data_IF_888277538292
#
_entry.id   IF_888277538292
#
_cell.length_a   1.000
_cell.length_b   1.000
_cell.length_c   1.000
_cell.angle_alpha   90.00
_cell.angle_beta   90.00
_cell.angle_gamma   90.00
#
_symmetry.space_group_name_H-M   'P 1'
#
loop_
_entity.id
_entity.type
_entity.pdbx_description
1 polymer ?
#
# COMPACT_ATOMS: atom_id res chain seq x y z
N UNK A 1 -11.42 11.80 -1.95
CA UNK A 1 -10.54 11.45 -0.89
C UNK A 1 -9.25 10.72 -1.13
N UNK A 2 -8.21 10.86 -1.52
CA UNK A 2 -6.85 10.06 -1.79
C UNK A 2 -6.41 9.43 -0.30
N UNK A 3 -6.15 8.02 -0.40
CA UNK A 3 -5.64 7.35 0.44
C UNK A 3 -4.45 6.55 -0.10
N UNK A 4 -3.48 6.55 0.67
CA UNK A 4 -1.93 5.68 0.82
C UNK A 4 -2.21 4.65 1.35
N UNK A 5 -1.75 3.50 1.05
CA UNK A 5 -1.76 2.15 1.94
C UNK A 5 -0.88 1.68 2.13
N UNK A 6 0.29 1.28 2.83
CA UNK A 6 0.77 0.69 2.93
C UNK A 6 1.55 -0.90 2.63
N UNK A 7 1.44 -1.25 1.99
CA UNK A 7 1.80 -2.50 1.39
C UNK A 7 2.80 -3.72 1.64
N UNK A 8 3.57 -3.24 2.52
CA UNK A 8 4.99 -3.51 2.48
C UNK A 8 4.81 -5.29 2.79
N UNK A 9 3.85 -6.01 3.35
CA UNK A 9 3.51 -7.17 4.16
C UNK A 9 2.63 -7.90 2.53
N UNK A 10 2.39 -7.65 1.39
CA UNK A 10 0.97 -7.98 0.75
C UNK A 10 1.73 -9.51 0.20
N UNK A 11 2.95 -9.75 0.29
CA UNK A 11 3.66 -10.88 -0.38
C UNK A 11 3.12 -12.12 0.84
N UNK A 12 3.10 -11.95 1.80
CA UNK A 12 3.00 -12.45 3.09
C UNK A 12 1.41 -12.73 3.73
N UNK A 13 0.87 -13.16 2.94
CA UNK A 13 -0.61 -13.87 2.63
C UNK A 13 -0.80 -14.37 4.26
N UNK A 14 -0.05 -15.15 4.84
CA UNK A 14 -0.32 -15.60 5.89
C UNK A 14 0.14 -15.02 7.41
N UNK A 15 0.44 -13.86 7.34
CA UNK A 15 0.89 -13.01 8.11
C UNK A 15 -0.57 -12.35 8.91
N UNK A 16 -0.74 -11.63 9.64
CA UNK A 16 -1.95 -10.65 10.02
C UNK A 16 -1.94 -9.28 9.38
N UNK A 17 -0.98 -9.35 9.15
CA UNK A 17 -0.79 -7.81 8.38
C UNK A 17 -1.35 -7.75 6.64
N UNK A 18 -0.86 -8.48 6.59
CA UNK A 18 -0.44 -9.10 5.22
C UNK A 18 -2.30 -9.55 4.82
N UNK A 19 -2.92 -10.14 5.35
CA UNK A 19 -4.50 -10.63 5.40
C UNK A 19 -5.12 -9.20 5.49
N UNK A 20 -4.87 -8.62 6.60
CA UNK A 20 -5.45 -7.43 6.40
C UNK A 20 -5.72 -6.27 5.21
N UNK A 21 -4.18 -6.50 4.95
CA UNK A 21 -4.33 -5.53 3.45
C UNK A 21 -5.60 -6.04 2.53
N UNK A 22 -4.96 -7.13 2.41
CA UNK A 22 -5.91 -7.98 1.30
C UNK A 22 -7.27 -7.40 1.38
N UNK A 23 -7.84 -8.03 2.76
CA UNK A 23 -9.25 -8.03 3.02
C UNK A 23 -9.63 -6.16 2.92
N UNK A 24 -8.87 -5.37 3.49
CA UNK A 24 -8.97 -3.55 3.51
C UNK A 24 -9.69 -3.39 2.17
N UNK A 25 -8.84 -3.52 1.29
CA UNK A 25 -8.84 -2.75 0.07
C UNK A 25 -10.05 -3.11 -0.80
N UNK A 26 -10.61 -4.09 -0.83
CA UNK A 26 -12.05 -4.49 -1.44
C UNK A 26 -13.16 -3.64 -0.25
N UNK A 27 -13.30 -3.71 1.05
CA UNK A 27 -14.30 -3.18 1.05
C UNK A 27 -14.15 -1.70 1.39
N UNK A 28 -13.09 -1.01 0.97
CA UNK A 28 -13.06 0.66 1.16
C UNK A 28 -13.74 1.22 0.44
N UNK A 29 -13.20 -0.27 -1.18
CA UNK A 29 -13.63 0.85 -2.48
C UNK A 29 -15.35 0.44 -2.59
N UNK A 30 -15.41 -0.65 -1.92
CA UNK A 30 -17.22 -0.73 -1.97
C UNK A 30 -17.82 -0.21 -1.13
N UNK A 31 -17.45 0.73 0.30
CA UNK A 31 -17.65 1.59 1.10
C UNK A 31 -17.60 2.92 0.21
N UNK A 32 -17.16 3.40 -0.53
CA UNK A 32 -17.09 4.73 -0.50
C UNK A 32 -16.78 4.66 -2.59
N UNK A 33 -17.22 5.31 -2.98
CA UNK A 33 -17.30 5.42 -4.60
C UNK A 33 -16.73 6.36 -4.88
N UNK A 34 -16.34 7.74 -4.16
CA UNK A 34 -15.49 8.52 -4.23
C UNK A 34 -14.00 8.35 -3.80
N UNK A 35 -13.42 7.18 -3.07
CA UNK A 35 -12.58 7.02 -2.69
C UNK A 35 -11.35 6.54 -3.80
N UNK A 36 -10.08 7.18 -3.52
CA UNK A 36 -9.07 6.93 -4.64
C UNK A 36 -8.10 6.09 -3.95
N UNK A 37 -7.35 5.07 -4.17
CA UNK A 37 -6.62 3.78 -3.17
C UNK A 37 -5.32 4.05 -3.85
N UNK A 38 -3.98 4.24 -3.34
CA UNK A 38 -2.81 4.66 -3.84
C UNK A 38 -2.51 3.30 -2.94
N UNK A 39 -2.18 2.41 -3.51
CA UNK A 39 -1.32 1.02 -2.46
C UNK A 39 0.14 0.87 -3.27
N UNK A 40 1.06 0.85 -2.30
CA UNK A 40 2.67 0.81 -2.03
C UNK A 40 2.94 -0.52 -2.01
N UNK A 41 3.39 -0.63 -2.74
CA UNK A 41 4.17 -2.16 -2.96
C UNK A 41 6.17 -1.86 -2.63
N UNK A 42 6.62 -2.67 -2.07
CA UNK A 42 7.72 -3.11 -2.84
C UNK A 42 7.84 -3.87 -3.91
N UNK A 43 9.12 -3.49 -5.03
CA UNK A 43 8.83 -4.10 -6.20
C UNK A 43 8.61 -5.56 -6.57
N UNK A 44 8.98 -6.17 -5.31
CA UNK A 44 9.42 -7.88 -5.44
C UNK A 44 7.48 -8.20 -5.26
N UNK A 45 6.51 -7.17 -4.98
CA UNK A 45 5.22 -7.63 -4.14
C UNK A 45 4.44 -6.75 -5.92
N UNK A 46 4.42 -6.33 -6.23
CA UNK A 46 3.60 -5.63 -7.40
C UNK A 46 3.22 -6.22 -8.44
N UNK A 47 4.20 -7.68 -8.80
CA UNK A 47 3.90 -7.95 -9.79
C UNK A 47 3.02 -8.84 -9.65
N UNK A 48 2.61 -9.22 -8.17
CA UNK A 48 1.28 -10.18 -8.04
C UNK A 48 0.25 -9.63 -8.18
N UNK A 49 0.14 -8.14 -8.09
CA UNK A 49 -1.42 -7.08 -8.08
C UNK A 49 -1.90 -6.82 -9.36
N UNK A 50 -3.12 -7.40 -9.27
CA UNK A 50 -3.99 -6.43 -10.21
C UNK A 50 -4.96 -5.59 -9.88
N UNK A 51 -4.58 -4.24 -10.27
CA UNK A 51 -6.10 -3.70 -9.18
C UNK A 51 -7.36 -4.05 -9.97
N UNK A 52 -8.60 -3.71 -8.73
CA UNK A 52 -9.71 -4.05 -8.91
C UNK A 52 -10.68 -2.96 -9.53
N UNK A 53 -10.06 -1.97 -9.56
CA UNK A 53 -11.06 -0.82 -9.87
C UNK A 53 -9.67 0.27 -10.36
N UNK A 54 -10.52 1.22 -11.59
CA UNK A 54 -9.68 2.37 -11.83
C UNK A 54 -9.40 3.00 -10.31
N UNK A 55 -10.03 3.33 -9.51
CA UNK A 55 -9.85 4.19 -8.36
C UNK A 55 -8.81 3.52 -7.67
N UNK A 56 -8.02 2.61 -7.73
CA UNK A 56 -7.21 2.48 -7.17
C UNK A 56 -5.65 2.26 -7.76
N UNK A 57 -4.62 2.95 -7.93
CA UNK A 57 -3.21 2.65 -8.15
C UNK A 57 -2.25 1.93 -7.13
N UNK A 58 -1.53 1.14 -8.32
CA UNK A 58 -0.44 0.07 -7.81
C UNK A 58 0.91 0.75 -8.02
N UNK A 59 1.48 1.40 -6.67
CA UNK A 59 2.94 2.21 -7.03
C UNK A 59 4.06 1.00 -6.69
N UNK A 60 4.63 0.60 -7.59
CA UNK A 60 6.43 -0.42 -7.08
C UNK A 60 7.35 0.84 -6.72
N UNK A 61 7.81 0.01 -5.91
CA UNK A 61 8.62 1.29 -5.21
C UNK A 61 10.15 0.29 -4.78
N UNK A 62 11.55 0.43 -5.47
CA UNK A 62 12.49 -0.32 -5.29
C UNK A 62 12.85 0.03 -3.81
N UNK A 63 13.27 -1.45 -3.44
CA UNK A 63 14.17 -1.29 -1.89
C UNK A 63 14.61 -2.86 -1.78
N UNK A 64 14.90 -2.75 -0.43
CA UNK A 64 15.94 -3.99 -0.18
C UNK A 64 14.63 -4.78 0.66
N UNK A 65 14.82 -5.86 0.54
CA UNK A 65 13.77 -7.04 1.31
C UNK A 65 14.62 -7.37 2.81
N UNK A 66 14.84 -6.86 3.49
CA UNK A 66 15.54 -6.84 4.58
C UNK A 66 14.80 -5.94 5.54
N UNK A 67 15.03 -6.12 7.13
CA UNK A 67 14.71 -5.10 8.27
C UNK A 67 15.00 -3.72 7.73
N UNK A 68 16.57 -3.54 7.68
CA UNK A 68 16.41 -2.01 7.09
C UNK A 68 16.01 -1.50 6.03
N UNK A 69 15.66 -2.12 4.82
CA UNK A 69 15.12 -1.99 3.97
C UNK A 69 13.53 -1.41 4.15
N UNK A 70 12.48 -2.29 5.11
CA UNK A 70 11.76 -2.26 5.56
C UNK A 70 11.80 -0.88 6.23
N UNK A 71 12.68 -0.44 7.27
CA UNK A 71 13.04 0.73 8.18
C UNK A 71 12.76 2.08 6.56
N UNK A 72 13.31 1.89 6.19
CA UNK A 72 13.57 3.06 4.95
C UNK A 72 12.40 2.92 4.15
N UNK A 73 11.99 2.20 3.74
CA UNK A 73 10.54 2.20 3.15
C UNK A 73 9.30 3.32 3.91
N UNK A 74 9.57 2.82 5.53
CA UNK A 74 8.49 3.06 6.22
C UNK A 74 8.39 4.48 6.78
N UNK A 75 9.49 5.25 7.15
CA UNK A 75 10.38 6.36 6.78
C UNK A 75 10.54 7.76 6.45
N UNK A 76 11.31 7.15 4.72
CA UNK A 76 11.63 8.19 3.79
C UNK A 76 10.50 7.66 2.59
N UNK A 77 10.29 6.70 2.43
CA UNK A 77 9.92 6.18 0.72
C UNK A 77 8.79 6.47 0.64
N UNK A 78 7.53 5.99 1.56
CA UNK A 78 6.59 6.16 1.29
C UNK A 78 6.01 7.74 1.86
N UNK A 79 6.52 8.03 3.25
CA UNK A 79 6.10 9.95 3.26
C UNK A 79 6.36 10.88 2.09
N UNK A 80 7.37 10.57 1.58
CA UNK A 80 7.65 11.06 0.30
C UNK A 80 6.85 11.07 -0.83
N UNK A 81 6.31 9.89 -1.00
CA UNK A 81 5.39 9.12 -2.14
C UNK A 81 4.23 9.90 -1.84
N UNK A 82 4.00 9.71 -0.24
CA UNK A 82 2.46 10.46 -0.17
C UNK A 82 2.37 11.65 -0.56
N UNK A 83 3.46 12.37 -0.06
CA UNK A 83 3.48 14.08 -0.25
C UNK A 83 3.42 14.55 -1.54
N UNK A 84 4.29 13.69 -2.39
CA UNK A 84 4.68 13.66 -3.91
C UNK A 84 2.86 13.24 -4.62
N UNK A 85 1.72 12.46 -4.10
CA UNK A 85 0.90 12.17 -4.94
C UNK A 85 -0.20 13.02 -3.94
N UNK A 86 0.12 13.87 -3.39
CA UNK A 86 -1.16 14.61 -2.83
C UNK A 86 -2.24 13.71 -2.25
N UNK A 87 -1.75 13.01 -1.03
CA UNK A 87 -2.77 12.06 -0.37
C UNK A 87 -3.10 12.67 1.00
N UNK A 88 -4.66 12.53 0.80
CA UNK A 88 -5.22 12.87 1.69
C UNK A 88 -5.04 12.35 3.26
N UNK A 89 -4.96 11.12 3.37
CA UNK A 89 -4.31 10.11 4.48
C UNK A 89 -3.48 8.86 3.93
N UNK A 90 -2.91 8.55 4.55
CA UNK A 90 -1.94 7.85 4.74
C UNK A 90 -2.27 6.60 6.00
N UNK A 91 -2.31 5.13 5.57
CA UNK A 91 -2.71 4.27 6.23
C UNK A 91 -1.84 2.79 6.77
N UNK A 92 -1.10 2.75 7.60
CA UNK A 92 -0.21 1.58 7.85
C UNK A 92 -0.82 0.63 8.59
N UNK A 93 -1.01 -0.85 7.93
CA UNK A 93 -1.77 -1.49 8.54
C UNK A 93 -1.32 -2.53 9.77
N UNK A 94 0.15 -2.00 9.68
CA UNK A 94 1.07 -2.95 10.65
C UNK A 94 1.80 -1.89 11.45
N UNK A 95 2.26 -2.70 13.07
CA UNK A 95 3.33 -1.34 14.01
C UNK A 95 4.44 -3.05 14.04
#
# INVERSE_FOLDING_TARGET
MRVAINGWFWDQPTTGSGQMVRQLLPALLQADDALEIVLVLPHWAADQVTAPSPRMQVVAVPCHRSHPGKVWFEQITFPRLCARMGVDLAHIPYF
#
